data_IF_307759980380
#
_entry.id   IF_307759980380
#
_cell.length_a   1.000
_cell.length_b   1.000
_cell.length_c   1.000
_cell.angle_alpha   90.00
_cell.angle_beta   90.00
_cell.angle_gamma   90.00
#
_symmetry.space_group_name_H-M   'P 1'
#
loop_
_entity.id
_entity.type
_entity.pdbx_description
1 polymer ?
#
# COMPACT_ATOMS: atom_id res chain seq x y z
N UNK A 1 27.28 -3.63 64.82
CA UNK A 1 28.01 -1.78 64.06
C UNK A 1 28.26 -2.41 62.51
N UNK A 2 26.83 -2.42 61.94
CA UNK A 2 27.20 -1.20 60.73
C UNK A 2 28.22 -1.81 59.96
N UNK A 3 28.18 -2.20 58.19
CA UNK A 3 27.30 -1.25 57.22
C UNK A 3 27.79 -2.43 56.11
N UNK A 4 26.67 -2.65 55.21
CA UNK A 4 26.52 -2.29 54.08
C UNK A 4 26.98 -4.03 53.15
N UNK A 5 26.41 -4.68 52.79
CA UNK A 5 25.70 -4.85 51.02
C UNK A 5 26.26 -4.19 49.95
N UNK A 6 26.69 -5.21 48.97
CA UNK A 6 26.81 -4.63 47.96
C UNK A 6 26.35 -5.92 47.03
N UNK A 7 24.87 -5.92 46.44
CA UNK A 7 24.51 -6.39 45.52
C UNK A 7 24.84 -6.33 44.07
N UNK A 8 25.33 -6.41 43.39
CA UNK A 8 25.85 -5.50 41.57
C UNK A 8 24.51 -6.31 41.12
N UNK A 9 24.18 -5.70 41.18
CA UNK A 9 22.65 -5.81 40.10
C UNK A 9 23.04 -5.56 38.26
N UNK A 10 23.54 -6.38 37.62
CA UNK A 10 24.17 -6.38 36.16
C UNK A 10 22.68 -6.06 35.84
N UNK A 11 22.65 -5.13 35.74
CA UNK A 11 21.51 -4.69 34.38
C UNK A 11 22.12 -4.83 33.06
N UNK A 12 21.38 -5.78 32.75
CA UNK A 12 21.52 -6.34 30.91
C UNK A 12 21.28 -5.69 30.43
N UNK A 13 21.63 -4.17 29.76
CA UNK A 13 21.19 -3.48 28.93
C UNK A 13 20.67 -4.27 27.76
N UNK A 14 18.94 -4.15 27.89
CA UNK A 14 18.39 -4.42 26.84
C UNK A 14 18.45 -3.44 25.69
N UNK A 15 19.35 -3.35 24.97
CA UNK A 15 19.40 -2.59 24.03
C UNK A 15 17.86 -2.84 23.22
N UNK A 16 17.30 -1.61 23.22
CA UNK A 16 16.51 -1.45 22.14
C UNK A 16 17.08 -1.16 20.84
N UNK A 17 17.24 -2.41 19.89
CA UNK A 17 17.55 -2.28 18.66
C UNK A 17 16.20 -1.28 17.92
N UNK A 18 16.96 -0.29 17.97
CA UNK A 18 16.19 0.77 16.97
C UNK A 18 16.18 0.26 15.69
N UNK A 19 15.16 -0.22 15.04
CA UNK A 19 14.62 -0.67 13.92
C UNK A 19 14.84 1.34 12.72
N UNK A 20 15.86 1.21 12.05
CA UNK A 20 16.34 2.28 11.94
C UNK A 20 14.77 2.29 10.65
N UNK A 21 13.96 2.85 10.65
CA UNK A 21 12.93 3.40 9.97
C UNK A 21 13.41 3.48 8.94
N UNK A 22 13.53 3.03 7.66
CA UNK A 22 14.59 4.06 6.73
C UNK A 22 13.52 4.64 5.52
N UNK A 23 14.45 5.60 5.15
CA UNK A 23 13.20 7.10 5.00
C UNK A 23 11.97 7.00 3.14
N UNK A 24 11.27 7.21 3.17
CA UNK A 24 10.30 7.28 2.18
C UNK A 24 11.85 7.27 0.72
N UNK A 25 12.68 8.15 1.04
CA UNK A 25 13.30 8.64 -0.36
C UNK A 25 14.41 7.55 -0.11
N UNK A 26 15.01 7.09 0.91
CA UNK A 26 16.21 5.71 0.83
C UNK A 26 15.16 3.90 0.20
N UNK A 27 14.12 4.48 0.84
CA UNK A 27 13.12 2.92 -0.36
C UNK A 27 12.92 3.49 -1.87
N UNK A 28 12.66 4.27 -1.98
CA UNK A 28 12.66 5.19 -3.67
C UNK A 28 13.86 4.70 -4.32
N UNK A 29 15.18 4.99 -3.62
CA UNK A 29 16.30 5.29 -4.59
C UNK A 29 16.75 3.47 -4.89
N UNK A 30 16.12 2.89 -4.11
CA UNK A 30 16.49 1.22 -4.19
C UNK A 30 15.80 0.69 -5.16
N UNK A 31 14.22 1.57 -5.45
CA UNK A 31 13.61 1.03 -6.23
C UNK A 31 12.93 2.09 -7.35
N UNK A 32 13.81 2.10 -8.37
CA UNK A 32 13.61 2.90 -10.17
C UNK A 32 12.51 2.71 -10.31
N UNK A 33 12.48 1.72 -10.91
CA UNK A 33 10.94 1.16 -11.81
C UNK A 33 9.79 1.29 -10.77
N UNK A 34 9.29 1.05 -9.82
CA UNK A 34 8.51 2.29 -9.45
C UNK A 34 8.23 3.58 -9.46
N UNK A 35 9.55 4.10 -9.06
CA UNK A 35 9.24 5.43 -9.54
C UNK A 35 8.60 6.16 -10.74
N UNK A 36 9.04 5.40 -12.03
CA UNK A 36 8.77 5.70 -13.01
C UNK A 36 7.23 5.23 -13.42
N UNK A 37 6.44 3.89 -12.50
CA UNK A 37 5.49 4.05 -12.40
C UNK A 37 4.30 4.95 -12.08
N UNK A 38 5.11 5.68 -11.15
CA UNK A 38 4.48 6.64 -10.22
C UNK A 38 4.67 8.19 -11.05
N UNK A 39 3.78 8.92 -10.61
CA UNK A 39 3.87 10.17 -10.95
C UNK A 39 4.58 10.79 -10.28
N UNK A 40 5.12 12.28 -10.21
CA UNK A 40 5.74 12.58 -8.81
C UNK A 40 5.06 13.93 -8.00
N UNK A 41 3.76 13.77 -8.50
CA UNK A 41 2.97 13.94 -7.23
C UNK A 41 2.23 13.05 -7.15
N UNK A 42 2.27 11.82 -7.26
CA UNK A 42 1.90 10.46 -6.41
C UNK A 42 2.97 10.20 -5.31
N UNK A 43 4.29 10.29 -5.72
CA UNK A 43 5.58 10.22 -4.61
C UNK A 43 5.36 11.17 -3.78
N UNK A 44 5.08 12.57 -3.97
CA UNK A 44 4.92 13.54 -3.08
C UNK A 44 3.73 13.28 -1.89
N UNK A 45 2.95 12.92 -2.56
CA UNK A 45 1.57 12.30 -1.26
C UNK A 45 2.13 11.33 -0.79
N UNK A 46 3.19 10.32 -1.33
CA UNK A 46 3.59 8.74 -0.18
C UNK A 46 4.45 9.49 0.64
N UNK A 47 5.31 10.37 0.20
CA UNK A 47 6.40 10.86 1.44
C UNK A 47 5.35 12.10 2.17
N UNK A 48 4.30 12.34 2.06
CA UNK A 48 3.49 12.93 3.20
C UNK A 48 2.15 12.42 3.59
N UNK A 49 1.94 11.20 3.51
CA UNK A 49 1.11 10.36 3.83
C UNK A 49 -0.01 11.19 5.07
N UNK A 50 -1.02 11.20 4.74
CA UNK A 50 -2.20 11.44 6.23
C UNK A 50 -2.75 10.29 6.41
N UNK A 51 -3.36 9.77 5.63
CA UNK A 51 -3.94 8.71 5.76
C UNK A 51 -4.76 7.69 4.18
N UNK A 52 -4.83 6.69 4.85
CA UNK A 52 -4.99 5.74 4.07
C UNK A 52 -6.33 4.76 3.93
N UNK A 53 -7.25 4.91 3.01
CA UNK A 53 -9.05 4.20 3.30
C UNK A 53 -8.63 2.81 2.00
N UNK A 54 -9.52 2.46 2.47
CA UNK A 54 -9.83 1.19 1.98
C UNK A 54 -10.60 1.27 1.92
N UNK A 55 -11.67 0.55 0.71
CA UNK A 55 -13.39 0.53 0.33
C UNK A 55 -13.17 -0.83 -0.64
N UNK A 56 -14.22 -1.41 -0.17
CA UNK A 56 -14.25 -2.70 -1.06
C UNK A 56 -15.09 -2.46 -2.77
N UNK A 57 -15.43 -2.47 -3.58
CA UNK A 57 -15.92 -2.38 -4.86
C UNK A 57 -17.10 -3.38 -5.29
N UNK A 58 -18.17 -2.85 -5.08
CA UNK A 58 -19.47 -4.55 -4.93
C UNK A 58 -20.00 -3.94 -6.55
N UNK A 59 -20.15 -4.71 -7.33
CA UNK A 59 -21.65 -4.80 -8.60
C UNK A 59 -22.71 -4.19 -7.98
N UNK A 60 -23.29 -3.38 -8.30
CA UNK A 60 -24.55 -3.19 -7.98
C UNK A 60 -25.72 -2.78 -9.43
N UNK A 61 -26.71 -3.40 -9.54
CA UNK A 61 -27.48 -3.62 -10.73
C UNK A 61 -27.80 -2.22 -10.95
N UNK A 62 -28.05 -1.64 -12.01
CA UNK A 62 -28.44 0.19 -12.36
C UNK A 62 -30.01 -0.26 -12.44
N UNK A 63 -30.39 0.75 -11.44
CA UNK A 63 -32.02 1.00 -11.23
C UNK A 63 -32.51 1.01 -12.64
N UNK A 64 -33.61 0.39 -13.43
CA UNK A 64 -34.17 0.47 -14.55
C UNK A 64 -33.73 -0.32 -15.67
N UNK A 65 -32.32 -1.48 -15.21
CA UNK A 65 -31.85 -2.34 -16.27
C UNK A 65 -32.10 -3.46 -15.47
N UNK A 66 -32.15 -4.75 -16.79
CA UNK A 66 -32.28 -5.89 -16.08
C UNK A 66 -30.23 -6.52 -15.91
N UNK A 67 -29.37 -6.23 -16.54
CA UNK A 67 -28.63 -7.22 -16.57
C UNK A 67 -26.80 -6.25 -16.89
N UNK A 68 -27.49 -4.59 -16.54
CA UNK A 68 -26.23 -3.32 -16.18
C UNK A 68 -25.71 -3.18 -15.36
N UNK A 69 -24.81 -3.20 -14.65
CA UNK A 69 -23.88 -3.31 -13.70
C UNK A 69 -23.25 -2.12 -13.21
N UNK A 70 -23.24 -1.50 -12.42
CA UNK A 70 -22.21 -0.28 -11.97
C UNK A 70 -21.39 -0.99 -10.94
N UNK A 71 -20.16 -0.21 -10.62
CA UNK A 71 -19.08 -0.46 -9.50
C UNK A 71 -20.01 0.70 -8.60
N UNK A 72 -19.60 0.35 -7.32
CA UNK A 72 -20.07 0.94 -6.15
C UNK A 72 -19.15 0.85 -5.09
N UNK A 73 -18.60 1.39 -4.61
CA UNK A 73 -17.12 1.66 -3.64
C UNK A 73 -17.70 1.54 -2.02
N UNK A 74 -17.47 1.14 -1.53
CA UNK A 74 -18.44 0.88 -0.24
C UNK A 74 -16.62 1.06 1.13
N UNK A 75 -16.99 2.09 1.74
CA UNK A 75 -15.81 2.47 2.79
C UNK A 75 -15.73 1.37 3.84
N UNK A 76 -14.50 0.61 3.94
CA UNK A 76 -14.12 -0.53 4.98
C UNK A 76 -13.81 -0.37 6.14
N UNK A 77 -13.13 0.79 5.66
CA UNK A 77 -11.74 1.52 6.96
C UNK A 77 -10.43 2.14 6.94
N UNK A 78 -10.02 2.80 7.93
CA UNK A 78 -8.84 3.56 7.37
C UNK A 78 -7.74 2.39 7.93
N UNK A 79 -6.50 2.32 7.57
CA UNK A 79 -5.23 1.53 7.65
C UNK A 79 -4.75 2.01 8.95
N UNK A 80 -4.70 1.42 9.67
CA UNK A 80 -3.57 2.11 11.18
C UNK A 80 -2.18 1.94 10.50
N UNK A 81 -1.23 2.41 11.13
CA UNK A 81 0.17 2.94 11.36
C UNK A 81 0.85 1.62 10.65
N UNK A 82 0.56 0.64 11.11
CA UNK A 82 1.30 -0.99 10.70
C UNK A 82 1.09 -1.07 9.58
N UNK A 83 -0.17 -1.12 8.96
CA UNK A 83 -0.51 -1.57 7.89
C UNK A 83 -0.21 -0.62 6.83
N UNK A 84 -0.28 0.98 7.45
CA UNK A 84 0.43 1.73 5.80
C UNK A 84 1.89 1.77 5.94
N UNK A 85 2.59 0.82 6.73
CA UNK A 85 4.30 1.07 6.90
C UNK A 85 4.20 -0.16 5.65
N UNK A 86 3.41 -1.43 6.07
CA UNK A 86 3.50 -2.27 5.46
C UNK A 86 2.92 -2.55 3.94
N UNK A 87 2.05 -1.88 3.52
CA UNK A 87 1.48 -1.78 2.29
C UNK A 87 2.61 -0.44 1.81
N UNK A 88 3.37 0.29 2.01
CA UNK A 88 3.89 1.19 1.44
C UNK A 88 5.32 0.51 1.54
N UNK A 89 5.56 -0.32 1.92
CA UNK A 89 7.16 -1.16 1.78
C UNK A 89 6.65 -2.25 0.96
N UNK A 90 5.99 -2.71 0.54
CA UNK A 90 5.28 -3.43 -0.93
C UNK A 90 5.09 -2.86 -1.50
N UNK A 91 4.25 -1.85 -2.23
CA UNK A 91 4.15 -0.99 -3.19
C UNK A 91 5.26 -0.22 -3.76
N UNK A 92 6.28 0.15 -2.58
CA UNK A 92 7.16 1.00 -3.96
C UNK A 92 8.91 -0.19 -3.52
N UNK A 93 8.18 -1.96 -3.61
CA UNK A 93 9.30 -2.63 -3.76
C UNK A 93 9.01 -3.02 -5.36
N UNK A 94 10.21 -2.77 -6.47
CA UNK A 94 10.33 -3.04 -7.66
C UNK A 94 10.57 -5.11 -7.71
N UNK A 95 10.41 -5.73 -6.42
CA UNK A 95 10.50 -7.24 -6.58
C UNK A 95 8.78 -7.80 -6.76
N UNK A 96 7.99 -6.66 -6.16
CA UNK A 96 6.55 -7.33 -6.08
C UNK A 96 5.62 -7.04 -7.25
N UNK A 97 6.60 -6.63 -8.16
CA UNK A 97 5.79 -6.85 -9.84
C UNK A 97 6.46 -7.70 -10.89
N UNK A 98 5.64 -8.03 -11.51
CA UNK A 98 5.77 -8.68 -13.00
C UNK A 98 6.20 -7.68 -14.31
N UNK A 99 7.15 -6.56 -14.13
CA UNK A 99 7.36 -5.91 -14.67
C UNK A 99 7.96 -6.18 -16.57
N UNK A 100 7.77 -7.71 -16.87
CA UNK A 100 7.84 -7.22 -18.59
C UNK A 100 6.25 -8.42 -19.11
N UNK A 101 5.57 -8.44 -18.05
CA UNK A 101 3.82 -8.81 -18.54
C UNK A 101 2.99 -8.15 -18.66
N UNK A 102 3.34 -7.88 -20.02
CA UNK A 102 2.26 -6.78 -20.69
C UNK A 102 1.18 -7.71 -21.55
N UNK A 103 0.21 -8.00 -20.78
CA UNK A 103 -0.86 -8.71 -21.66
C UNK A 103 -1.88 -7.42 -21.50
N UNK A 104 -2.63 -8.07 -22.54
CA UNK A 104 -4.26 -7.20 -22.42
C UNK A 104 -5.18 -7.55 -21.28
N UNK A 105 -4.85 -7.54 -20.16
CA UNK A 105 -5.23 -7.69 -18.79
C UNK A 105 -6.72 -7.17 -19.05
N UNK A 106 -7.73 -7.98 -18.96
CA UNK A 106 -8.72 -7.46 -17.92
C UNK A 106 -9.08 -7.12 -16.36
N UNK A 107 -8.89 -6.11 -16.74
CA UNK A 107 -8.94 -5.77 -15.03
C UNK A 107 -10.02 -4.91 -14.70
N UNK A 108 -10.79 -6.06 -13.99
CA UNK A 108 -12.17 -5.98 -13.05
C UNK A 108 -11.76 -5.58 -11.43
N UNK A 109 -11.42 -4.58 -11.03
CA UNK A 109 -11.36 -4.49 -9.92
C UNK A 109 -11.89 -4.51 -8.82
N UNK A 110 -11.43 -5.06 -7.44
CA UNK A 110 -12.39 -5.76 -6.21
C UNK A 110 -12.36 -4.78 -5.41
N UNK A 111 -11.16 -4.15 -5.26
CA UNK A 111 -10.89 -3.09 -3.63
C UNK A 111 -10.18 -2.27 -4.55
N UNK A 112 -10.46 -0.79 -3.33
CA UNK A 112 -9.96 0.30 -4.23
C UNK A 112 -9.13 0.84 -2.94
N UNK A 113 -7.79 1.65 -2.40
CA UNK A 113 -7.12 1.71 -1.84
C UNK A 113 -6.93 3.43 -2.24
N UNK A 114 -7.53 4.38 -1.05
CA UNK A 114 -7.00 6.02 -1.32
C UNK A 114 -5.95 6.13 -0.59
N UNK A 115 -4.84 7.13 -1.22
CA UNK A 115 -3.72 7.22 -0.37
C UNK A 115 -4.10 9.05 -0.32
N UNK A 116 -3.96 9.53 0.98
CA UNK A 116 -4.32 10.95 1.06
C UNK A 116 -2.82 11.40 1.70
N UNK A 117 -2.64 12.55 1.10
CA UNK A 117 -1.65 13.97 2.02
C UNK A 117 -3.24 14.90 2.81
N UNK A 118 -2.61 16.21 2.92
CA UNK A 118 -3.59 17.10 3.71
C UNK A 118 -3.86 17.71 2.54
N UNK A 119 -3.38 17.46 1.20
CA UNK A 119 -3.92 18.56 -0.04
C UNK A 119 -4.71 17.86 -1.40
N UNK A 120 -4.38 16.64 -1.25
CA UNK A 120 -4.51 15.80 -2.80
C UNK A 120 -4.31 14.09 -2.50
N UNK A 121 -4.63 13.46 -2.97
CA UNK A 121 -4.79 12.12 -3.12
C UNK A 121 -4.80 11.29 -4.57
N UNK A 122 -4.68 9.64 -4.60
CA UNK A 122 -4.27 9.53 -5.64
C UNK A 122 -4.95 8.09 -5.09
N UNK A 123 -5.23 7.12 -5.99
CA UNK A 123 -6.00 5.78 -6.16
C UNK A 123 -5.20 4.50 -6.28
N UNK A 124 -4.96 3.60 -6.14
CA UNK A 124 -4.92 2.13 -6.26
C UNK A 124 -5.77 0.89 -6.40
N UNK A 125 -6.32 0.47 -7.64
CA UNK A 125 -7.16 -0.61 -7.78
C UNK A 125 -6.53 -1.91 -7.57
N UNK A 126 -7.04 -2.74 -7.02
CA UNK A 126 -6.63 -4.23 -6.92
C UNK A 126 -7.67 -4.99 -7.72
N UNK A 127 -6.95 -6.01 -7.97
CA UNK A 127 -8.05 -7.11 -8.76
C UNK A 127 -7.65 -8.22 -8.39
N UNK A 128 -8.64 -9.23 -7.52
CA UNK A 128 -8.21 -10.38 -6.82
C UNK A 128 -8.34 -11.48 -8.04
N UNK A 129 -9.05 -11.53 -8.74
CA UNK A 129 -9.11 -12.47 -9.92
C UNK A 129 -7.86 -12.57 -10.88
N UNK A 130 -7.44 -11.15 -11.22
CA UNK A 130 -6.11 -11.48 -11.91
C UNK A 130 -5.05 -10.60 -11.40
N UNK A 131 -4.58 -11.10 -10.07
CA UNK A 131 -3.62 -10.42 -9.09
C UNK A 131 -3.25 -9.46 -9.81
N UNK A 132 -3.65 -8.60 -9.86
CA UNK A 132 -3.60 -6.99 -10.91
C UNK A 132 -3.62 -5.82 -9.77
N UNK A 133 -2.96 -4.47 -10.04
CA UNK A 133 -2.92 -3.60 -9.42
C UNK A 133 -3.16 -2.41 -10.65
N UNK A 134 -3.74 -1.61 -10.26
CA UNK A 134 -3.72 -0.16 -10.99
C UNK A 134 -3.56 0.83 -10.25
N UNK A 135 -2.86 1.94 -10.78
CA UNK A 135 -1.94 3.02 -10.28
C UNK A 135 -3.38 4.19 -11.20
N UNK A 136 -4.03 5.05 -10.46
CA UNK A 136 -4.75 5.86 -11.49
C UNK A 136 -4.54 7.26 -11.19
N UNK A 137 -4.18 7.92 -12.04
CA UNK A 137 -4.20 9.25 -12.53
C UNK A 137 -4.23 10.11 -13.44
N UNK A 138 -4.20 11.44 -14.17
CA UNK A 138 -5.26 12.50 -14.93
C UNK A 138 -4.95 12.05 -16.34
N UNK A 139 -3.49 11.29 -16.57
CA UNK A 139 -3.14 11.02 -17.24
C UNK A 139 -3.41 9.48 -17.89
N UNK A 140 -4.36 8.41 -16.85
CA UNK A 140 -5.01 7.53 -17.54
C UNK A 140 -4.65 6.18 -16.21
N UNK A 141 -4.74 5.07 -16.66
CA UNK A 141 -4.12 3.82 -15.65
C UNK A 141 -3.21 2.80 -16.19
N UNK A 142 -1.72 3.02 -15.14
CA UNK A 142 -1.38 2.11 -15.42
C UNK A 142 -1.32 0.69 -14.34
N UNK A 143 -1.71 -0.79 -15.23
CA UNK A 143 -2.17 -1.64 -14.48
C UNK A 143 -1.00 -2.34 -14.45
N UNK A 144 -0.26 -3.25 -13.89
CA UNK A 144 0.82 -4.34 -13.52
C UNK A 144 0.09 -5.57 -12.65
N UNK A 145 0.66 -6.21 -13.22
CA UNK A 145 0.60 -8.01 -12.15
C UNK A 145 1.63 -7.95 -10.97
N UNK A 146 1.24 -8.34 -10.35
CA UNK A 146 1.64 -8.51 -9.37
C UNK A 146 2.11 -10.00 -8.41
N UNK A 147 3.18 -10.04 -7.63
CA UNK A 147 4.32 -10.60 -6.69
C UNK A 147 3.15 -11.44 -5.92
N UNK A 148 3.45 -12.38 -5.30
CA UNK A 148 2.71 -13.35 -4.75
C UNK A 148 2.69 -12.66 -3.15
N UNK A 149 3.64 -11.72 -2.68
CA UNK A 149 3.95 -11.14 -1.64
C UNK A 149 2.47 -10.07 -0.97
N UNK A 150 2.72 -9.25 -2.58
CA UNK A 150 1.74 -7.76 -2.45
C UNK A 150 0.46 -8.74 -2.56
N UNK A 151 0.25 -10.21 -3.42
CA UNK A 151 -1.04 -10.24 -3.21
C UNK A 151 -1.49 -10.84 -2.22
N UNK A 152 -0.52 -11.44 -1.31
CA UNK A 152 -1.43 -12.14 -0.26
C UNK A 152 -1.34 -10.79 0.74
N UNK A 153 -0.64 -9.65 0.43
CA UNK A 153 -1.55 -8.71 1.55
C UNK A 153 -2.85 -7.64 1.42
N UNK A 154 -2.63 -7.97 -0.21
CA UNK A 154 -4.16 -7.20 -0.36
C UNK A 154 -5.54 -8.45 -0.19
N UNK A 155 -5.40 -9.20 -0.02
CA UNK A 155 -6.02 -10.92 0.51
C UNK A 155 -6.65 -10.50 1.80
N UNK A 156 -5.35 -10.03 2.43
CA UNK A 156 -5.34 -9.79 3.93
C UNK A 156 -6.41 -8.49 4.29
N UNK A 157 -6.10 -7.59 3.84
CA UNK A 157 -7.00 -6.19 4.08
C UNK A 157 -7.96 -5.95 3.50
#
# INVERSE_FOLDING_TARGET
MRIFKFIAFAFTLIGCAQVKTQSVTELFEMNPKTIELLTENQIVIIDNISSIQLYAIKKQLIQGTKDEYSNKNIFVRTLNESEKVELLSLIINDDNYYWDSYEKLNFNPTKQIIIKDTESQFMILYSEDTQQIGFIDLQGQKVLKIGPELNKYFQKI
#
